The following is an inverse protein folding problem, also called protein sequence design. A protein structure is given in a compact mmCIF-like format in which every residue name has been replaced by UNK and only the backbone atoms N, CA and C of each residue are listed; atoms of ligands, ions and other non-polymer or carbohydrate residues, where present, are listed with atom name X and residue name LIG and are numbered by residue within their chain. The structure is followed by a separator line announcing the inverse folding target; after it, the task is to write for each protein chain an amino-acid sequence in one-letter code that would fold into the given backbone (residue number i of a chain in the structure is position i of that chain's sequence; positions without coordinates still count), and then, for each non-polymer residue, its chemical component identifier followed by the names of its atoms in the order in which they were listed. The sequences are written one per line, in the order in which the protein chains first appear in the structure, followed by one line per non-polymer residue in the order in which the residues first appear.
data_IF_172134136870
#
_entry.id   IF_172134136870
#
_cell.length_a   1.000
_cell.length_b   1.000
_cell.length_c   1.000
_cell.angle_alpha   90.00
_cell.angle_beta   90.00
_cell.angle_gamma   90.00
#
_symmetry.space_group_name_H-M   'P 1'
#
loop_
_entity.id
_entity.type
_entity.pdbx_description
1 polymer ?
#
# COMPACT_ATOMS: atom_id res chain seq x y z
N UNK A 1 6.33 38.83 3.58
CA UNK A 1 6.93 40.32 3.67
C UNK A 1 5.99 40.95 4.46
N UNK A 2 6.37 41.32 5.85
CA UNK A 2 5.21 42.43 6.52
C UNK A 2 5.12 43.67 5.78
N UNK A 3 5.23 44.11 4.51
CA UNK A 3 5.21 45.46 3.97
C UNK A 3 4.68 45.27 2.52
N UNK A 4 3.91 43.93 2.27
CA UNK A 4 3.01 43.74 0.68
C UNK A 4 3.44 44.14 -0.43
N UNK A 5 4.34 44.24 -0.63
CA UNK A 5 5.08 44.11 -1.64
C UNK A 5 4.96 42.40 -2.13
N UNK A 6 3.70 42.29 -2.89
CA UNK A 6 3.57 40.50 -3.39
C UNK A 6 4.84 40.73 -4.78
N UNK A 7 6.16 39.96 -4.73
CA UNK A 7 6.97 39.83 -5.70
C UNK A 7 6.48 38.71 -6.61
N UNK A 8 5.93 38.68 -8.03
CA UNK A 8 5.30 37.88 -9.07
C UNK A 8 6.64 37.16 -9.79
N UNK A 9 6.86 36.02 -9.28
CA UNK A 9 8.19 35.32 -9.90
C UNK A 9 7.53 34.81 -11.48
N UNK A 10 7.60 35.13 -12.33
CA UNK A 10 7.46 34.59 -13.62
C UNK A 10 8.12 33.32 -14.23
N UNK A 11 7.84 32.03 -13.82
CA UNK A 11 8.87 31.29 -14.63
C UNK A 11 8.13 30.75 -16.09
N UNK A 12 8.64 30.61 -16.93
CA UNK A 12 8.54 29.92 -17.87
C UNK A 12 9.49 29.17 -18.55
N UNK A 13 9.13 27.53 -18.17
CA UNK A 13 10.45 26.95 -18.36
C UNK A 13 9.84 25.40 -19.27
N UNK A 14 10.28 25.17 -19.67
CA UNK A 14 10.40 23.49 -20.42
C UNK A 14 11.56 22.64 -20.08
N UNK A 15 10.81 21.60 -18.90
CA UNK A 15 11.49 20.28 -18.67
C UNK A 15 11.92 19.43 -19.67
N UNK A 16 12.57 18.73 -19.76
CA UNK A 16 12.55 17.15 -20.75
C UNK A 16 13.23 16.28 -19.69
N UNK A 17 12.63 15.43 -19.42
CA UNK A 17 12.71 14.12 -18.63
C UNK A 17 12.75 12.57 -19.48
N UNK A 18 14.32 12.50 -20.24
CA UNK A 18 14.34 11.28 -21.05
C UNK A 18 14.31 10.54 -19.94
N UNK A 19 14.09 9.40 -19.65
CA UNK A 19 14.08 8.15 -18.84
C UNK A 19 14.94 6.77 -19.83
N UNK A 20 15.29 5.90 -18.98
CA UNK A 20 15.81 4.64 -20.00
C UNK A 20 16.13 3.27 -18.51
N UNK A 21 15.68 2.57 -18.89
CA UNK A 21 15.71 1.72 -17.83
C UNK A 21 15.88 0.12 -18.84
N UNK A 22 16.80 -0.39 -18.10
CA UNK A 22 17.67 -1.77 -18.61
C UNK A 22 17.48 -2.69 -17.55
N UNK A 23 17.42 -3.90 -18.05
CA UNK A 23 17.42 -4.98 -16.15
C UNK A 23 17.79 -6.25 -17.36
N UNK A 24 18.71 -7.31 -16.98
CA UNK A 24 19.30 -8.44 -17.28
C UNK A 24 18.99 -9.34 -15.81
N UNK A 25 19.10 -10.31 -16.07
CA UNK A 25 18.64 -11.91 -15.24
C UNK A 25 19.15 -12.74 -16.18
N UNK A 26 19.87 -13.25 -15.97
CA UNK A 26 20.62 -14.95 -15.59
C UNK A 26 20.70 -15.86 -14.92
N UNK A 27 19.96 -17.01 -15.42
CA UNK A 27 20.24 -17.56 -13.85
C UNK A 27 19.95 -19.35 -14.13
N UNK A 28 20.42 -20.21 -13.17
CA UNK A 28 20.68 -21.78 -13.31
C UNK A 28 19.45 -22.11 -11.82
N UNK A 29 18.75 -23.11 -11.77
CA UNK A 29 18.04 -23.90 -10.77
C UNK A 29 18.18 -25.26 -11.24
N UNK A 30 18.63 -25.65 -9.80
CA UNK A 30 19.16 -27.25 -9.34
C UNK A 30 18.38 -27.61 -8.35
N UNK A 31 17.20 -28.84 -8.87
CA UNK A 31 16.13 -29.41 -7.78
C UNK A 31 16.64 -31.15 -7.82
N UNK A 32 17.16 -31.27 -6.42
CA UNK A 32 17.36 -32.38 -6.37
C UNK A 32 16.16 -33.70 -5.63
N UNK A 33 15.47 -34.61 -6.28
CA UNK A 33 14.82 -35.13 -5.17
C UNK A 33 15.16 -36.44 -4.03
N UNK A 34 14.67 -36.40 -2.62
CA UNK A 34 15.57 -36.91 -1.74
C UNK A 34 14.15 -37.85 -1.04
N UNK A 35 13.93 -39.04 -2.07
CA UNK A 35 13.09 -39.93 -1.79
C UNK A 35 12.08 -39.42 -2.43
N UNK A 36 10.31 -39.97 -2.22
CA UNK A 36 9.20 -39.68 -2.73
C UNK A 36 8.62 -38.93 -2.36
N UNK A 37 8.77 -37.95 -1.62
CA UNK A 37 8.10 -36.56 -0.30
C UNK A 37 8.95 -35.84 -0.45
N UNK A 38 10.37 -35.48 -0.62
CA UNK A 38 11.39 -34.18 -0.15
C UNK A 38 12.43 -33.92 -1.54
N UNK A 39 12.05 -32.81 -1.60
CA UNK A 39 13.60 -32.12 -2.45
C UNK A 39 14.09 -30.80 -2.09
N UNK A 40 15.17 -31.04 -2.72
CA UNK A 40 16.26 -29.59 -1.93
C UNK A 40 16.03 -28.81 -3.75
N UNK A 41 16.08 -27.60 -3.42
CA UNK A 41 16.88 -26.65 -4.31
C UNK A 41 17.51 -25.48 -4.16
N UNK A 42 18.70 -25.58 -5.20
CA UNK A 42 19.01 -24.29 -5.24
C UNK A 42 18.82 -23.72 -6.52
N UNK A 43 18.81 -22.19 -6.68
CA UNK A 43 19.12 -21.18 -6.94
C UNK A 43 20.12 -20.18 -7.12
N UNK A 44 20.70 -20.18 -8.32
CA UNK A 44 21.74 -19.05 -8.49
C UNK A 44 21.28 -17.82 -9.45
N UNK A 45 20.89 -16.63 -9.87
CA UNK A 45 20.49 -15.80 -10.71
C UNK A 45 21.62 -14.53 -10.38
N UNK A 46 22.04 -14.05 -11.44
CA UNK A 46 23.01 -12.87 -11.71
C UNK A 46 21.65 -11.73 -12.47
N UNK A 47 21.72 -10.91 -11.87
CA UNK A 47 21.09 -9.52 -12.40
C UNK A 47 21.91 -8.21 -12.33
N UNK A 48 21.75 -7.89 -13.58
CA UNK A 48 21.84 -6.48 -13.26
C UNK A 48 20.70 -5.58 -13.74
N UNK A 49 20.58 -4.34 -13.35
CA UNK A 49 19.88 -3.37 -13.18
C UNK A 49 20.24 -2.07 -13.60
N UNK A 50 20.15 -1.04 -14.88
CA UNK A 50 21.24 0.09 -14.98
C UNK A 50 19.55 1.05 -15.47
N UNK A 51 19.34 2.23 -14.96
CA UNK A 51 18.16 2.79 -14.49
C UNK A 51 19.28 4.74 -15.16
N UNK A 52 18.54 5.20 -15.83
CA UNK A 52 18.99 6.82 -15.97
C UNK A 52 17.36 7.49 -16.09
N UNK A 53 18.20 8.34 -15.39
CA UNK A 53 16.75 9.43 -15.17
C UNK A 53 17.26 10.61 -15.36
N UNK A 54 17.17 11.64 -16.22
CA UNK A 54 17.59 12.70 -16.67
C UNK A 54 16.39 14.23 -16.74
N UNK A 55 16.57 15.19 -16.09
CA UNK A 55 15.95 16.29 -16.18
C UNK A 55 16.48 17.04 -16.62
N UNK A 56 16.30 17.72 -17.94
CA UNK A 56 17.28 19.44 -18.36
C UNK A 56 16.15 20.04 -18.58
N UNK A 57 16.54 21.00 -17.66
CA UNK A 57 15.47 22.50 -17.72
C UNK A 57 16.22 23.46 -18.63
N UNK A 58 15.17 24.06 -19.31
CA UNK A 58 15.06 25.27 -20.49
C UNK A 58 14.47 26.02 -19.92
N UNK A 59 15.36 27.50 -20.02
CA UNK A 59 14.25 29.21 -19.67
C UNK A 59 14.13 29.04 -21.10
N UNK A 60 12.79 30.02 -20.95
CA UNK A 60 12.18 30.08 -22.50
C UNK A 60 11.69 31.62 -22.37
N UNK A 61 11.72 31.95 -20.88
CA UNK A 61 11.47 33.72 -21.20
C UNK A 61 12.02 34.89 -22.14
N UNK A 62 13.24 34.61 -22.27
CA UNK A 62 14.30 35.09 -22.98
C UNK A 62 14.15 35.01 -24.56
N UNK A 63 13.68 33.62 -25.18
CA UNK A 63 13.45 32.66 -26.21
C UNK A 63 12.12 33.33 -27.33
N UNK A 64 12.60 33.95 -28.22
CA UNK A 64 11.29 34.19 -29.26
C UNK A 64 10.07 32.98 -28.72
N UNK A 65 8.69 34.00 -29.15
CA UNK A 65 7.58 32.78 -29.05
C UNK A 65 7.30 32.17 -30.10
N UNK A 66 7.16 30.64 -30.08
CA UNK A 66 6.69 30.03 -31.25
C UNK A 66 5.40 30.77 -31.99
N UNK A 67 4.92 30.75 -33.05
CA UNK A 67 4.08 31.27 -33.96
C UNK A 67 2.78 30.15 -33.79
N UNK A 68 3.22 29.08 -33.14
CA UNK A 68 2.01 28.40 -33.09
C UNK A 68 1.40 28.11 -31.65
N UNK A 69 0.61 28.27 -30.99
CA UNK A 69 0.11 28.12 -29.87
C UNK A 69 0.55 26.48 -29.21
N UNK A 70 0.86 26.20 -28.35
CA UNK A 70 1.66 25.20 -27.78
C UNK A 70 2.60 24.32 -28.26
N UNK A 71 3.33 24.81 -29.20
CA UNK A 71 4.86 24.60 -29.79
C UNK A 71 5.85 25.34 -28.93
N UNK A 72 6.74 24.13 -28.97
CA UNK A 72 7.79 24.84 -28.38
C UNK A 72 9.03 25.64 -29.37
N UNK A 73 9.63 26.90 -28.59
CA UNK A 73 10.72 27.90 -30.16
C UNK A 73 11.58 26.89 -30.57
N UNK A 74 11.59 27.17 -31.67
CA UNK A 74 12.96 26.52 -32.45
C UNK A 74 14.16 25.98 -31.99
N UNK A 75 14.11 27.29 -31.25
CA UNK A 75 15.65 27.51 -30.34
C UNK A 75 15.81 26.82 -29.03
N UNK A 76 14.67 26.43 -28.34
CA UNK A 76 14.61 26.28 -27.41
C UNK A 76 15.62 25.54 -26.44
N UNK A 77 16.69 24.51 -27.23
CA UNK A 77 17.59 23.72 -26.52
C UNK A 77 18.94 25.22 -26.15
N UNK A 78 18.93 26.45 -26.43
CA UNK A 78 19.61 27.38 -26.19
C UNK A 78 19.60 27.92 -25.02
N UNK A 79 18.18 27.49 -24.03
CA UNK A 79 17.79 27.81 -22.56
C UNK A 79 18.07 27.07 -22.16
N UNK A 80 19.26 26.00 -22.26
CA UNK A 80 19.45 25.56 -21.85
C UNK A 80 20.00 25.58 -20.48
N UNK A 81 19.50 25.47 -18.96
CA UNK A 81 20.42 25.87 -17.49
C UNK A 81 20.80 24.44 -16.66
N UNK A 82 22.39 24.53 -16.67
CA UNK A 82 22.98 23.39 -16.04
C UNK A 82 22.56 23.32 -14.83
N UNK A 83 22.33 24.61 -13.49
CA UNK A 83 22.18 24.49 -12.23
C UNK A 83 20.62 24.18 -12.10
N UNK A 84 19.72 23.95 -13.10
CA UNK A 84 18.52 24.00 -12.69
C UNK A 84 17.82 22.25 -13.42
N UNK A 85 19.31 21.78 -13.81
CA UNK A 85 18.98 19.99 -14.87
C UNK A 85 19.41 19.31 -13.55
N UNK A 86 19.39 17.73 -13.82
CA UNK A 86 19.30 17.10 -12.90
C UNK A 86 19.70 15.61 -14.10
N UNK A 87 20.79 15.19 -13.53
CA UNK A 87 21.28 14.24 -13.98
C UNK A 87 21.84 12.91 -13.08
N UNK A 88 20.82 11.76 -13.47
CA UNK A 88 21.19 10.69 -12.42
C UNK A 88 21.31 8.96 -13.29
N UNK A 89 22.52 8.62 -12.85
CA UNK A 89 22.87 7.15 -13.55
C UNK A 89 22.62 5.99 -12.80
N UNK A 90 22.46 4.66 -12.63
CA UNK A 90 22.38 4.15 -11.59
C UNK A 90 22.55 2.51 -11.92
N UNK A 91 22.64 2.15 -11.25
CA UNK A 91 23.56 0.92 -11.70
C UNK A 91 23.44 -0.49 -10.55
N UNK A 92 22.92 -1.21 -10.56
CA UNK A 92 22.59 -2.53 -9.55
C UNK A 92 23.18 -3.70 -10.09
N UNK A 93 23.96 -4.14 -9.58
CA UNK A 93 24.53 -5.72 -9.92
C UNK A 93 24.39 -6.61 -8.41
N UNK A 94 23.49 -7.54 -8.51
CA UNK A 94 23.17 -8.46 -7.58
C UNK A 94 23.49 -10.10 -7.88
N UNK A 95 23.65 -10.86 -7.02
CA UNK A 95 23.98 -12.15 -7.18
C UNK A 95 22.91 -12.84 -6.55
N UNK A 96 21.75 -13.38 -6.89
CA UNK A 96 20.60 -13.72 -5.96
C UNK A 96 20.74 -15.72 -5.78
N UNK A 97 21.40 -15.83 -4.16
CA UNK A 97 21.58 -17.13 -3.81
C UNK A 97 20.19 -17.59 -3.30
N UNK A 98 19.57 -18.87 -3.62
CA UNK A 98 18.63 -19.41 -2.77
C UNK A 98 18.48 -20.93 -2.63
N UNK A 99 18.64 -20.98 -1.79
CA UNK A 99 18.43 -22.80 -1.10
C UNK A 99 17.00 -22.71 -0.33
N UNK A 100 15.92 -23.98 -1.17
CA UNK A 100 15.50 -24.28 -0.28
C UNK A 100 14.85 -25.77 -0.25
N UNK A 101 14.03 -26.00 0.69
CA UNK A 101 13.93 -27.52 1.26
C UNK A 101 12.18 -27.38 1.23
N UNK A 102 11.57 -28.75 0.28
CA UNK A 102 10.70 -28.78 0.35
C UNK A 102 10.32 -30.20 1.19
N UNK A 103 9.39 -30.52 1.44
CA UNK A 103 8.81 -31.40 2.13
C UNK A 103 6.68 -31.74 1.71
N UNK A 104 6.37 -32.88 1.29
CA UNK A 104 4.96 -32.70 1.11
C UNK A 104 4.43 -34.43 1.12
N UNK A 105 3.46 -34.62 1.94
CA UNK A 105 2.74 -36.28 2.04
C UNK A 105 1.06 -35.51 2.69
N UNK A 106 0.14 -36.72 2.74
CA UNK A 106 -1.31 -36.39 2.63
C UNK A 106 -1.17 -35.56 4.08
N UNK A 107 -0.61 -35.34 4.95
CA UNK A 107 -0.96 -34.74 5.84
C UNK A 107 -0.05 -33.05 6.33
N UNK A 108 1.20 -33.33 5.81
CA UNK A 108 2.13 -32.24 5.62
C UNK A 108 2.64 -31.46 4.69
N UNK A 109 2.56 -30.22 4.47
CA UNK A 109 3.29 -29.66 3.23
C UNK A 109 4.29 -28.79 4.24
N UNK A 110 5.47 -28.35 3.66
CA UNK A 110 6.81 -27.39 4.40
C UNK A 110 7.31 -27.15 3.27
N UNK A 111 7.49 -26.12 3.12
CA UNK A 111 8.60 -25.09 2.19
C UNK A 111 8.97 -24.34 3.11
N UNK A 112 10.88 -23.98 3.13
CA UNK A 112 11.36 -23.44 3.89
C UNK A 112 12.92 -23.14 2.51
N UNK A 113 13.21 -21.50 2.96
CA UNK A 113 13.84 -21.12 1.51
C UNK A 113 14.70 -19.53 2.66
N UNK A 114 15.58 -19.92 2.28
CA UNK A 114 16.87 -18.70 2.87
C UNK A 114 17.17 -18.31 1.46
N UNK A 115 16.81 -16.91 0.89
CA UNK A 115 17.64 -15.74 -0.31
C UNK A 115 18.28 -15.33 0.10
N UNK A 116 19.91 -15.34 -0.02
CA UNK A 116 20.97 -14.52 -0.01
C UNK A 116 21.54 -13.72 -1.38
N UNK A 117 21.21 -12.19 -1.04
CA UNK A 117 21.13 -11.39 -2.12
C UNK A 117 22.46 -10.26 -2.10
N UNK A 118 24.23 -10.71 -2.22
CA UNK A 118 24.92 -9.78 -2.15
C UNK A 118 24.88 -8.76 -3.71
N UNK A 119 24.84 -7.63 -3.50
CA UNK A 119 24.66 -6.47 -4.24
C UNK A 119 25.62 -5.33 -4.65
N UNK A 120 25.96 -5.07 -5.83
CA UNK A 120 26.89 -3.68 -5.69
C UNK A 120 25.76 -2.52 -6.21
N UNK A 121 25.56 -1.68 -5.63
CA UNK A 121 24.78 -0.43 -6.14
C UNK A 121 25.11 0.86 -6.40
N UNK A 122 26.00 1.30 -7.48
CA UNK A 122 26.23 2.99 -7.39
C UNK A 122 24.85 4.07 -8.21
N UNK A 123 25.15 4.86 -7.82
CA UNK A 123 24.57 6.13 -8.76
C UNK A 123 25.65 7.38 -8.57
N UNK A 124 25.01 8.06 -9.94
CA UNK A 124 26.30 8.65 -9.69
C UNK A 124 25.37 10.27 -10.43
N UNK A 125 25.31 11.34 -9.64
CA UNK A 125 24.20 12.83 -10.06
C UNK A 125 24.93 13.91 -10.24
N UNK A 126 24.87 14.28 -11.08
CA UNK A 126 24.94 15.94 -11.53
C UNK A 126 24.06 16.65 -11.29
N UNK A 127 23.75 17.52 -10.63
CA UNK A 127 23.28 18.91 -10.20
C UNK A 127 24.00 20.45 -10.86
N UNK A 128 24.16 21.13 -11.48
CA UNK A 128 24.75 22.01 -12.54
C UNK A 128 26.08 21.41 -11.94
N UNK A 129 26.78 22.42 -11.86
CA UNK A 129 28.01 22.22 -11.02
C UNK A 129 28.68 21.06 -9.94
N UNK A 130 27.35 20.88 -8.95
CA UNK A 130 27.55 19.50 -8.03
C UNK A 130 27.41 17.95 -9.01
N UNK A 131 28.41 17.32 -8.26
CA UNK A 131 28.96 15.99 -8.57
C UNK A 131 28.93 15.38 -7.63
N UNK A 132 28.00 14.10 -7.61
CA UNK A 132 28.33 13.49 -6.69
C UNK A 132 28.18 11.64 -6.90
N UNK A 133 29.20 10.84 -6.63
CA UNK A 133 28.90 9.16 -6.68
C UNK A 133 28.64 8.29 -5.73
N UNK A 134 28.08 7.78 -5.41
CA UNK A 134 28.24 6.58 -4.42
C UNK A 134 28.01 5.26 -4.83
N UNK A 135 28.69 4.35 -4.08
CA UNK A 135 28.84 3.29 -4.29
C UNK A 135 28.47 2.52 -2.82
N UNK A 136 27.85 1.18 -2.68
CA UNK A 136 27.17 0.57 -1.44
C UNK A 136 27.37 -0.66 -1.96
N UNK A 137 27.84 -1.87 -0.95
CA UNK A 137 27.90 -2.74 -1.14
C UNK A 137 26.87 -3.39 -0.12
N UNK A 138 26.09 -4.46 -0.29
CA UNK A 138 25.17 -4.52 0.67
C UNK A 138 24.48 -6.06 0.60
N UNK A 139 23.86 -6.47 1.85
CA UNK A 139 23.35 -8.27 1.57
C UNK A 139 21.96 -8.44 1.63
N UNK A 140 21.31 -8.97 0.96
CA UNK A 140 19.99 -8.94 1.36
C UNK A 140 19.63 -10.58 2.31
N UNK A 141 18.44 -9.99 2.97
CA UNK A 141 18.15 -11.63 3.39
C UNK A 141 16.81 -11.49 2.92
N UNK A 142 16.37 -12.84 2.83
CA UNK A 142 15.07 -13.42 2.66
C UNK A 142 14.84 -14.47 2.39
N UNK A 143 14.33 -14.62 4.38
CA UNK A 143 13.84 -16.37 4.74
C UNK A 143 12.63 -16.42 4.54
N UNK A 144 12.24 -17.34 4.09
CA UNK A 144 10.10 -17.79 4.01
C UNK A 144 10.54 -19.27 4.54
N UNK A 145 9.35 -19.49 5.51
CA UNK A 145 8.89 -20.63 6.03
C UNK A 145 7.20 -20.56 5.56
N UNK A 146 6.95 -21.53 4.92
CA UNK A 146 5.39 -22.81 4.73
C UNK A 146 5.27 -23.72 5.46
N UNK A 147 4.06 -23.54 6.04
CA UNK A 147 3.72 -25.08 7.14
C UNK A 147 2.36 -25.08 6.33
N UNK A 148 1.72 -26.52 5.75
CA UNK A 148 0.52 -26.41 5.99
C UNK A 148 0.41 -28.01 6.51
N UNK A 149 -0.84 -27.94 7.66
CA UNK A 149 -1.46 -29.04 8.08
C UNK A 149 -2.51 -29.58 7.58
N UNK A 150 -2.79 -30.70 7.12
CA UNK A 150 -4.32 -30.69 6.75
C UNK A 150 -4.49 -32.51 7.21
N UNK A 151 -6.03 -32.15 7.47
CA UNK A 151 -6.38 -33.36 8.34
C UNK A 151 -7.81 -33.65 8.02
N UNK A 152 -8.49 -34.59 6.69
CA UNK A 152 -9.94 -34.77 6.43
C UNK A 152 -10.18 -32.65 5.68
N UNK A 153 -11.18 -32.36 6.67
CA UNK A 153 -12.08 -31.21 6.12
C UNK A 153 -11.28 -29.72 6.76
N UNK A 154 -10.00 -30.13 7.62
CA UNK A 154 -9.52 -29.09 8.33
C UNK A 154 -8.02 -28.95 7.83
N UNK A 155 -7.24 -27.19 7.55
CA UNK A 155 -6.17 -26.81 7.53
C UNK A 155 -5.78 -26.17 8.01
N UNK A 156 -4.88 -26.30 8.32
CA UNK A 156 -3.94 -24.89 9.18
C UNK A 156 -2.78 -24.77 8.38
N UNK A 157 -2.45 -23.23 7.78
CA UNK A 157 -1.32 -22.96 7.44
C UNK A 157 -0.80 -21.63 8.33
N UNK A 158 0.38 -21.93 8.20
CA UNK A 158 1.63 -20.93 8.76
C UNK A 158 2.38 -20.03 7.85
N UNK A 159 2.90 -18.99 7.94
CA UNK A 159 3.50 -18.31 6.93
C UNK A 159 4.93 -17.50 7.58
N UNK A 160 5.76 -17.51 7.49
CA UNK A 160 6.61 -16.35 7.95
C UNK A 160 7.72 -15.78 6.17
N UNK A 161 7.65 -14.37 6.64
CA UNK A 161 8.76 -14.23 5.01
C UNK A 161 9.36 -12.53 5.63
N UNK A 162 10.75 -12.63 5.60
CA UNK A 162 11.55 -11.94 6.38
C UNK A 162 12.19 -11.27 5.02
N UNK A 163 12.38 -9.54 4.87
CA UNK A 163 12.69 -9.47 3.53
C UNK A 163 13.45 -7.82 4.25
N UNK A 164 14.81 -7.84 3.57
CA UNK A 164 15.45 -6.86 3.46
C UNK A 164 15.24 -5.62 2.43
N UNK A 165 15.16 -4.26 2.88
CA UNK A 165 14.78 -3.23 2.28
C UNK A 165 15.66 -2.57 2.21
N UNK A 166 16.49 -1.85 1.27
CA UNK A 166 17.30 -1.29 1.11
C UNK A 166 16.82 0.64 1.31
N UNK A 167 17.53 1.28 1.74
CA UNK A 167 17.49 2.62 1.34
C UNK A 167 17.45 2.81 -0.22
N UNK A 168 16.87 4.51 -0.41
CA UNK A 168 17.37 4.37 -2.11
C UNK A 168 18.62 5.08 -2.53
N UNK A 169 19.19 4.73 -3.06
CA UNK A 169 20.22 5.62 -3.82
C UNK A 169 20.52 7.47 -3.14
N UNK A 170 19.49 7.67 -4.27
CA UNK A 170 19.36 8.87 -4.08
C UNK A 170 19.15 9.49 -2.24
N UNK A 171 18.45 8.72 -1.22
CA UNK A 171 18.75 9.23 0.35
C UNK A 171 19.89 8.51 0.41
N UNK A 172 21.02 7.95 0.10
CA UNK A 172 21.76 7.28 0.74
C UNK A 172 23.27 8.91 0.21
N UNK A 173 22.87 9.82 -1.13
CA UNK A 173 23.59 10.44 -1.11
C UNK A 173 24.17 11.50 -0.28
N UNK A 174 25.25 12.14 -0.10
CA UNK A 174 25.47 13.54 0.94
C UNK A 174 24.92 14.64 -0.09
N UNK A 175 24.45 14.67 -0.60
CA UNK A 175 23.57 15.86 -1.31
C UNK A 175 22.95 16.36 -1.22
N UNK A 176 22.92 18.10 -1.15
CA UNK A 176 22.11 18.58 -0.52
C UNK A 176 21.13 19.48 -1.94
N UNK A 177 19.85 19.43 -2.24
CA UNK A 177 19.21 19.80 -3.28
C UNK A 177 18.54 21.33 -3.08
N UNK A 178 18.87 22.25 -3.25
CA UNK A 178 18.63 23.53 -2.96
C UNK A 178 18.12 24.11 -4.16
N UNK A 179 17.79 23.51 -5.29
CA UNK A 179 17.28 24.45 -6.36
C UNK A 179 15.96 24.93 -6.13
N UNK A 180 15.32 24.67 -5.05
CA UNK A 180 14.03 25.00 -4.61
C UNK A 180 14.88 25.93 -3.25
N UNK A 181 14.86 27.30 -2.76
CA UNK A 181 15.38 27.39 -1.63
C UNK A 181 14.59 27.66 -0.71
N UNK A 182 13.14 27.27 -1.05
CA UNK A 182 11.96 27.00 0.23
C UNK A 182 11.09 25.37 0.11
N UNK A 183 12.38 24.81 -0.48
CA UNK A 183 12.30 23.14 -0.39
C UNK A 183 13.88 22.44 -0.64
N UNK A 184 14.31 22.51 0.42
CA UNK A 184 15.58 21.90 0.61
C UNK A 184 15.48 19.99 0.76
N UNK A 185 16.38 19.46 -0.10
CA UNK A 185 16.34 17.89 0.61
C UNK A 185 17.75 17.51 0.65
N UNK A 186 18.25 16.64 1.51
CA UNK A 186 19.59 16.72 2.07
C UNK A 186 19.54 14.65 1.87
N UNK A 187 20.07 14.26 1.63
CA UNK A 187 20.80 12.82 2.05
C UNK A 187 20.88 12.50 3.06
N UNK A 188 21.07 11.02 3.58
CA UNK A 188 21.94 10.35 4.63
C UNK A 188 22.74 9.50 4.36
N UNK A 189 24.06 9.28 4.22
CA UNK A 189 24.66 7.98 4.30
C UNK A 189 24.69 7.21 5.01
N UNK A 190 24.44 7.13 6.01
CA UNK A 190 24.43 6.42 7.42
C UNK A 190 23.21 5.77 7.37
N UNK A 191 22.56 5.92 6.89
CA UNK A 191 21.18 4.91 6.63
C UNK A 191 21.48 3.01 6.65
N UNK A 192 20.97 2.82 7.52
CA UNK A 192 20.75 1.66 7.46
C UNK A 192 19.74 0.94 6.67
N UNK A 193 19.94 -0.30 6.53
CA UNK A 193 18.63 -1.11 5.64
C UNK A 193 17.39 -1.54 6.54
N UNK A 194 16.52 -1.66 6.02
CA UNK A 194 15.18 -2.05 6.62
C UNK A 194 15.46 -3.89 6.64
N UNK A 195 14.49 -4.16 7.61
CA UNK A 195 14.15 -5.45 7.50
C UNK A 195 12.83 -5.73 8.04
N UNK A 196 12.08 -6.39 7.36
CA UNK A 196 10.45 -6.85 7.47
C UNK A 196 10.21 -8.08 7.63
N UNK A 197 9.47 -8.52 9.12
CA UNK A 197 9.04 -9.67 9.42
C UNK A 197 7.49 -9.75 9.11
N UNK A 198 7.09 -10.15 8.02
CA UNK A 198 5.99 -10.95 8.49
C UNK A 198 5.37 -12.00 8.72
N UNK A 199 4.10 -12.30 8.99
CA UNK A 199 3.67 -13.66 9.63
C UNK A 199 2.43 -14.01 9.51
N UNK A 200 1.59 -15.28 9.32
CA UNK A 200 0.17 -15.62 8.86
C UNK A 200 0.39 -16.48 9.61
N UNK A 201 -0.94 -16.60 10.32
CA UNK A 201 -1.63 -18.37 10.42
C UNK A 201 -2.81 -17.79 9.71
N UNK A 202 -3.73 -19.23 9.32
CA UNK A 202 -4.54 -19.50 8.56
C UNK A 202 -5.33 -20.94 9.32
N UNK A 203 -6.47 -20.56 9.62
CA UNK A 203 -7.47 -21.88 9.77
C UNK A 203 -8.48 -22.01 8.47
N UNK A 204 -8.88 -23.03 8.18
CA UNK A 204 -9.82 -23.41 7.62
C UNK A 204 -10.46 -25.12 7.77
N UNK A 205 -12.05 -25.11 7.80
CA UNK A 205 -12.76 -26.08 7.99
C UNK A 205 -13.45 -26.28 7.01
N UNK A 206 -13.45 -26.71 5.96
CA UNK A 206 -14.79 -26.36 5.33
C UNK A 206 -15.93 -26.74 5.52
N UNK A 207 -16.04 -28.23 5.56
CA UNK A 207 -17.66 -28.44 6.20
C UNK A 207 -18.11 -27.68 7.35
N UNK A 208 -17.54 -27.07 8.11
CA UNK A 208 -18.03 -26.51 9.08
C UNK A 208 -18.34 -25.01 8.72
N UNK A 209 -18.19 -24.49 7.48
CA UNK A 209 -18.16 -23.30 6.90
C UNK A 209 -17.24 -22.44 7.29
N UNK A 210 -16.11 -22.57 8.59
CA UNK A 210 -15.43 -21.67 9.41
C UNK A 210 -14.23 -21.80 8.41
N UNK A 211 -13.53 -20.09 8.31
CA UNK A 211 -12.09 -19.63 8.11
C UNK A 211 -12.00 -18.29 8.90
N UNK A 212 -10.19 -18.61 9.37
CA UNK A 212 -9.63 -17.30 10.04
C UNK A 212 -8.47 -17.60 10.21
N UNK A 213 -7.73 -16.02 9.80
CA UNK A 213 -6.39 -16.20 9.41
C UNK A 213 -6.21 -15.04 10.80
N UNK A 214 -5.15 -15.06 10.85
CA UNK A 214 -3.77 -13.80 12.08
C UNK A 214 -2.80 -13.94 11.42
N UNK A 215 -2.71 -12.43 11.38
CA UNK A 215 -1.30 -12.21 10.92
C UNK A 215 -1.03 -10.71 11.28
N UNK A 216 0.47 -9.90 10.45
CA UNK A 216 1.06 -9.36 11.03
C UNK A 216 2.43 -9.00 10.38
N UNK A 217 2.99 -7.60 10.47
CA UNK A 217 4.12 -7.29 10.24
C UNK A 217 4.73 -6.66 11.48
N UNK A 218 6.47 -6.93 11.40
CA UNK A 218 7.09 -5.78 12.05
C UNK A 218 8.06 -5.40 11.58
N UNK A 219 8.66 -4.01 11.34
CA UNK A 219 9.63 -3.40 10.69
C UNK A 219 10.58 -2.96 11.67
N UNK A 220 11.95 -3.43 11.40
CA UNK A 220 13.08 -2.89 11.95
C UNK A 220 14.14 -1.70 11.01
N UNK A 221 14.21 -0.60 11.56
CA UNK A 221 15.08 0.56 10.81
C UNK A 221 14.08 0.76 9.77
N UNK A 222 13.44 1.06 9.38
CA UNK A 222 12.17 1.69 8.49
C UNK A 222 13.05 2.84 8.44
N UNK A 223 12.97 3.61 7.12
CA UNK A 223 13.30 4.95 6.83
C UNK A 223 12.06 5.57 6.81
N UNK A 224 12.33 6.72 7.42
CA UNK A 224 11.07 8.02 7.59
C UNK A 224 11.86 9.63 7.05
N UNK A 225 11.26 10.20 6.77
CA UNK A 225 11.80 11.59 6.11
C UNK A 225 11.13 12.65 7.83
N UNK A 226 12.62 13.12 8.01
CA UNK A 226 12.60 14.65 8.82
C UNK A 226 12.14 15.62 8.42
N UNK A 227 11.30 16.34 8.86
CA UNK A 227 10.84 17.72 7.91
C UNK A 227 11.44 19.23 9.14
N UNK A 228 12.51 20.12 8.64
CA UNK A 228 12.42 20.99 9.66
C UNK A 228 12.13 22.06 9.05
N UNK A 229 11.34 23.15 9.64
CA UNK A 229 11.22 24.64 8.99
C UNK A 229 11.94 25.13 9.09
N UNK A 230 11.38 26.34 8.72
CA UNK A 230 13.03 27.03 8.89
C UNK A 230 11.96 28.59 8.86
N UNK A 231 11.54 29.22 9.95
CA UNK A 231 10.44 30.23 10.75
C UNK A 231 10.55 31.37 10.04
N UNK A 232 12.04 32.03 9.35
CA UNK A 232 12.28 33.14 8.67
C UNK A 232 12.00 33.44 7.41
N UNK A 233 12.38 32.16 6.49
CA UNK A 233 11.91 32.24 5.09
C UNK A 233 10.94 30.96 4.55
N UNK A 234 10.32 30.38 5.93
CA UNK A 234 8.35 29.89 5.69
C UNK A 234 9.21 28.33 4.93
N UNK A 235 10.80 27.90 4.25
CA UNK A 235 11.37 26.77 3.87
C UNK A 235 11.05 25.17 4.77
N UNK A 236 11.52 24.42 3.95
CA UNK A 236 11.46 23.23 4.70
C UNK A 236 12.61 22.51 4.28
N UNK A 237 13.38 22.00 5.30
CA UNK A 237 14.38 20.99 4.76
C UNK A 237 14.04 19.52 4.94
N UNK A 238 14.19 18.25 4.03
CA UNK A 238 13.88 17.17 4.17
C UNK A 238 14.82 16.62 4.49
N UNK A 239 14.95 15.10 5.00
CA UNK A 239 16.32 14.26 5.16
C UNK A 239 15.68 12.66 5.49
N UNK A 240 16.39 11.55 5.47
CA UNK A 240 15.83 10.64 5.84
C UNK A 240 16.61 10.34 6.59
N UNK A 241 15.80 9.47 7.95
CA UNK A 241 16.63 8.65 9.00
C UNK A 241 16.01 7.63 9.49
N UNK A 242 16.65 6.64 9.42
CA UNK A 242 15.85 5.11 10.52
C UNK A 242 15.14 5.22 11.47
N UNK A 243 13.90 4.49 11.56
CA UNK A 243 13.11 4.80 12.69
C UNK A 243 12.91 3.21 13.13
N UNK A 244 12.49 3.03 14.49
CA UNK A 244 11.76 1.55 15.03
C UNK A 244 10.82 1.67 15.96
N UNK A 245 9.52 0.79 15.45
CA UNK A 245 8.49 1.10 16.26
C UNK A 245 7.42 0.58 15.65
N UNK A 246 7.25 0.45 14.29
CA UNK A 246 6.20 0.25 13.07
C UNK A 246 5.95 -1.01 13.19
N UNK A 247 4.68 -1.11 13.33
CA UNK A 247 4.08 -2.52 13.04
C UNK A 247 2.60 -2.47 12.82
N UNK A 248 2.32 -3.66 12.50
CA UNK A 248 0.92 -4.28 12.58
C UNK A 248 0.45 -5.45 12.48
N UNK A 249 -0.96 -5.87 13.17
CA UNK A 249 -1.39 -6.71 13.51
C UNK A 249 -3.12 -7.06 12.78
N UNK A 250 -2.96 -7.88 12.49
CA UNK A 250 -4.56 -7.81 11.49
C UNK A 250 -4.93 -9.56 11.53
N UNK A 251 -6.43 -9.43 11.85
CA UNK A 251 -7.05 -10.83 12.22
C UNK A 251 -8.51 -10.88 11.18
N UNK A 252 -8.85 -11.93 10.67
CA UNK A 252 -10.28 -12.27 10.13
C UNK A 252 -10.45 -13.38 10.81
N UNK A 253 -12.37 -13.67 10.43
CA UNK A 253 -12.61 -14.91 11.01
C UNK A 253 -14.51 -15.18 10.19
N UNK A 254 -14.30 -15.62 9.48
CA UNK A 254 -15.53 -16.07 8.53
C UNK A 254 -16.19 -16.97 9.02
N UNK A 255 -17.76 -17.08 9.09
CA UNK A 255 -18.56 -18.30 9.07
C UNK A 255 -19.33 -18.28 8.30
N UNK A 256 -20.09 -19.49 7.85
CA UNK A 256 -21.23 -19.70 6.96
C UNK A 256 -21.68 -20.76 7.12
N UNK A 257 -23.18 -21.01 6.76
CA UNK A 257 -24.00 -21.98 7.26
C UNK A 257 -25.48 -21.97 6.10
N UNK A 258 -25.38 -23.02 5.33
CA UNK A 258 -26.73 -23.01 5.09
C UNK A 258 -27.84 -24.24 5.78
N UNK A 259 -28.95 -23.86 5.83
CA UNK A 259 -30.11 -24.92 6.21
C UNK A 259 -31.21 -24.96 5.39
N UNK A 260 -31.73 -25.70 4.98
CA UNK A 260 -32.58 -25.59 3.76
C UNK A 260 -32.31 -24.48 2.79
N UNK A 261 -33.53 -23.43 2.99
CA UNK A 261 -33.80 -22.14 2.34
C UNK A 261 -32.75 -20.73 2.75
N UNK A 262 -32.41 -21.14 4.44
CA UNK A 262 -31.78 -20.58 5.51
C UNK A 262 -30.02 -20.29 5.08
N UNK A 263 -29.77 -19.26 4.72
CA UNK A 263 -27.89 -18.95 4.72
C UNK A 263 -27.77 -17.79 5.81
N UNK A 264 -26.90 -18.74 6.57
CA UNK A 264 -26.15 -17.51 7.70
C UNK A 264 -24.57 -17.07 7.20
N UNK A 265 -24.58 -16.02 7.34
CA UNK A 265 -22.60 -15.29 7.27
C UNK A 265 -22.99 -14.55 8.31
N UNK A 266 -21.25 -15.04 8.74
CA UNK A 266 -20.84 -13.97 10.03
C UNK A 266 -19.26 -13.35 9.41
N UNK A 267 -18.73 -12.48 9.39
CA UNK A 267 -17.79 -11.77 9.29
C UNK A 267 -16.84 -10.90 9.73
N UNK A 268 -16.21 -11.53 9.90
CA UNK A 268 -15.46 -10.58 11.41
C UNK A 268 -14.03 -9.86 10.85
N UNK A 269 -13.23 -8.41 10.87
CA UNK A 269 -12.05 -8.00 10.61
C UNK A 269 -11.70 -7.42 11.65
N UNK A 270 -10.50 -7.03 11.67
CA UNK A 270 -9.73 -5.98 12.88
C UNK A 270 -8.34 -5.91 12.21
N UNK A 271 -8.14 -4.84 12.43
CA UNK A 271 -6.09 -4.36 12.24
C UNK A 271 -6.22 -3.57 14.07
N UNK A 272 -4.65 -3.43 14.01
CA UNK A 272 -4.13 -2.67 15.20
C UNK A 272 -2.92 -2.47 14.28
N UNK A 273 -2.17 -1.29 14.23
CA UNK A 273 -0.76 -0.69 14.07
C UNK A 273 -0.81 0.43 15.02
N UNK A 274 0.76 0.30 14.79
CA UNK A 274 1.46 1.33 15.06
C UNK A 274 2.57 2.00 14.37
N UNK A 275 2.66 3.29 13.88
CA UNK A 275 3.23 3.90 12.66
C UNK A 275 4.08 4.88 13.50
N UNK A 276 5.53 4.87 13.72
CA UNK A 276 5.94 5.60 13.75
C UNK A 276 6.51 6.85 12.77
N UNK A 277 6.69 8.02 13.14
CA UNK A 277 7.54 9.31 12.21
C UNK A 277 8.27 10.11 12.77
N UNK A 278 8.20 11.14 12.27
CA UNK A 278 9.07 12.25 13.01
C UNK A 278 8.62 13.34 12.61
N UNK A 279 8.02 14.15 13.17
CA UNK A 279 7.10 15.42 12.86
C UNK A 279 7.84 16.63 13.79
N UNK A 280 7.30 17.77 13.02
CA UNK A 280 7.69 19.22 13.74
C UNK A 280 6.48 19.69 13.88
N UNK A 281 6.03 19.82 15.08
CA UNK A 281 5.28 20.86 15.37
C UNK A 281 5.23 22.05 15.65
N UNK A 282 5.88 22.51 15.92
CA UNK A 282 6.83 24.03 15.94
C UNK A 282 7.30 23.97 14.85
N UNK A 283 7.28 25.14 13.89
CA UNK A 283 8.53 25.39 12.97
C UNK A 283 10.02 26.05 13.74
N UNK A 284 9.79 25.98 14.56
CA UNK A 284 11.12 26.92 15.73
C UNK A 284 11.65 25.19 15.97
N UNK A 285 11.01 24.24 16.30
CA UNK A 285 11.47 22.74 17.52
C UNK A 285 11.94 22.61 16.81
N UNK A 286 12.84 21.44 17.13
CA UNK A 286 13.83 19.96 16.74
C UNK A 286 12.41 19.04 16.64
N UNK A 287 12.50 18.61 15.73
CA UNK A 287 11.75 17.14 15.27
C UNK A 287 11.52 16.26 16.44
N UNK A 288 10.52 15.91 16.26
CA UNK A 288 10.14 14.55 17.55
C UNK A 288 9.07 13.35 17.18
N UNK A 289 9.47 12.52 17.90
CA UNK A 289 8.95 11.50 17.67
C UNK A 289 7.26 11.27 17.64
N UNK A 290 6.91 10.92 16.97
CA UNK A 290 5.09 10.85 16.84
C UNK A 290 5.19 9.52 16.35
N UNK A 291 3.89 9.10 17.03
CA UNK A 291 3.45 7.71 16.96
C UNK A 291 1.73 7.96 17.23
N UNK A 292 1.29 6.73 15.99
CA UNK A 292 0.29 6.90 15.47
C UNK A 292 -0.11 5.54 16.06
N UNK A 293 -1.26 5.49 16.88
CA UNK A 293 -1.87 3.79 16.74
C UNK A 293 -3.23 3.95 16.13
N UNK A 294 -3.53 2.96 14.95
CA UNK A 294 -4.63 2.82 14.37
C UNK A 294 -5.30 1.75 15.28
N UNK A 295 -6.81 1.52 15.05
CA UNK A 295 -7.68 0.31 15.19
C UNK A 295 -9.07 0.22 14.84
N UNK A 296 -8.77 -0.60 13.88
CA UNK A 296 -9.74 -0.70 13.03
C UNK A 296 -10.58 -2.54 13.34
N UNK A 297 -11.78 -2.33 13.40
CA UNK A 297 -12.79 -3.55 13.69
C UNK A 297 -14.04 -3.18 12.83
N UNK A 298 -14.24 -4.72 12.12
CA UNK A 298 -15.31 -4.76 11.08
C UNK A 298 -15.87 -5.70 11.42
N UNK A 299 -17.77 -5.97 11.82
CA UNK A 299 -18.63 -6.84 11.91
C UNK A 299 -19.30 -6.98 10.89
N UNK A 300 -19.60 -8.28 10.35
CA UNK A 300 -20.99 -8.77 9.36
C UNK A 300 -22.12 -9.38 9.52
N UNK A 301 -22.70 -9.36 9.80
CA UNK A 301 -23.85 -10.63 9.75
C UNK A 301 -24.54 -10.42 8.49
N UNK A 302 -25.12 -11.54 8.06
CA UNK A 302 -26.19 -11.50 7.11
C UNK A 302 -26.87 -13.06 7.39
N UNK A 303 -28.40 -12.25 6.76
CA UNK A 303 -29.37 -13.77 7.12
C UNK A 303 -30.05 -13.78 5.79
N UNK A 304 -30.35 -14.59 4.92
CA UNK A 304 -30.92 -15.10 3.83
C UNK A 304 -31.84 -15.66 3.88
N UNK A 305 -32.71 -15.86 3.33
CA UNK A 305 -33.81 -17.28 3.20
C UNK A 305 -34.75 -17.09 2.20
N UNK A 306 -34.46 -18.17 1.24
CA UNK A 306 -34.86 -18.22 -0.31
C UNK A 306 -35.25 -19.05 -0.49
N UNK A 307 -36.70 -19.22 -0.21
CA UNK A 307 -38.00 -20.07 -0.65
C UNK A 307 -38.18 -20.28 -2.22
N UNK A 308 -39.34 -21.29 -2.77
CA UNK A 308 -38.89 -20.75 -4.28
C UNK A 308 -40.08 -19.58 -4.80
N UNK A 309 -40.62 -18.95 -3.97
CA UNK A 309 -41.81 -18.00 -3.99
C UNK A 309 -40.91 -16.65 -3.90
N UNK A 310 -39.72 -16.54 -3.33
CA UNK A 310 -39.02 -14.80 -3.09
C UNK A 310 -37.66 -15.22 -2.42
N UNK A 311 -37.62 -14.22 -1.68
CA UNK A 311 -36.21 -13.86 -0.79
C UNK A 311 -36.72 -12.67 0.15
N UNK A 312 -36.10 -13.49 1.00
CA UNK A 312 -35.37 -11.87 2.44
C UNK A 312 -34.22 -12.09 2.43
N UNK A 313 -33.73 -10.64 2.69
CA UNK A 313 -32.03 -10.91 2.55
C UNK A 313 -31.99 -9.96 4.20
N UNK A 314 -31.98 -9.87 4.90
CA UNK A 314 -31.29 -9.14 6.57
C UNK A 314 -29.70 -9.23 6.44
N UNK A 315 -28.92 -7.85 5.78
CA UNK A 315 -27.70 -7.60 6.44
C UNK A 315 -27.58 -6.26 7.74
N UNK A 316 -26.57 -6.38 8.41
CA UNK A 316 -26.11 -5.52 9.64
C UNK A 316 -24.71 -5.63 9.31
N UNK A 317 -24.47 -4.45 9.27
CA UNK A 317 -22.63 -4.19 9.77
C UNK A 317 -22.14 -3.16 10.79
N UNK A 318 -21.52 -3.26 11.60
CA UNK A 318 -21.03 -2.54 12.75
C UNK A 318 -19.11 -2.56 12.44
N UNK A 319 -18.56 -0.61 12.28
CA UNK A 319 -17.72 -0.52 11.80
C UNK A 319 -17.23 0.23 13.22
N UNK A 320 -16.05 -0.19 13.67
CA UNK A 320 -15.20 1.08 14.22
C UNK A 320 -13.85 1.14 14.20
N UNK A 321 -13.28 2.43 14.52
CA UNK A 321 -12.15 3.25 14.03
C UNK A 321 -11.79 4.00 15.09
N UNK A 322 -10.74 3.95 15.31
CA UNK A 322 -9.98 4.78 16.56
C UNK A 322 -8.37 4.69 16.16
N UNK A 323 -8.11 6.14 16.18
CA UNK A 323 -6.86 6.81 15.85
C UNK A 323 -6.14 7.07 17.43
N UNK A 324 -5.48 7.31 17.59
CA UNK A 324 -4.73 8.28 18.59
C UNK A 324 -3.25 8.17 18.25
N UNK A 325 -2.73 9.86 17.97
CA UNK A 325 -1.02 10.11 18.10
C UNK A 325 -0.90 10.76 19.17
N UNK A 326 0.24 10.76 19.48
CA UNK A 326 0.82 10.83 20.54
C UNK A 326 1.23 12.34 20.84
N UNK A 327 1.30 12.78 20.01
CA UNK A 327 2.10 14.69 19.89
C UNK A 327 0.40 15.10 19.69
N UNK A 328 0.03 15.14 18.83
CA UNK A 328 -1.44 16.04 18.60
C UNK A 328 -2.77 15.86 20.11
N UNK A 329 -2.69 14.78 20.47
CA UNK A 329 -3.37 14.44 21.63
C UNK A 329 -4.90 13.89 21.19
N UNK A 330 -5.14 14.05 19.72
CA UNK A 330 -6.32 14.15 18.68
C UNK A 330 -6.59 12.77 19.12
N UNK A 331 -7.44 12.38 20.07
CA UNK A 331 -8.02 10.82 19.78
C UNK A 331 -9.10 11.33 18.79
N UNK A 332 -9.61 10.23 18.00
CA UNK A 332 -10.39 10.22 16.71
C UNK A 332 -11.44 8.96 16.99
N UNK A 333 -12.47 8.84 16.87
CA UNK A 333 -13.46 7.43 16.96
C UNK A 333 -14.02 7.70 15.32
N UNK A 334 -15.12 6.83 15.22
CA UNK A 334 -15.63 6.49 14.23
C UNK A 334 -16.66 5.55 14.87
N UNK A 335 -17.85 5.16 14.76
CA UNK A 335 -18.44 3.82 15.14
C UNK A 335 -19.80 3.80 13.59
N UNK A 336 -19.90 3.23 12.93
CA UNK A 336 -20.66 3.05 12.04
C UNK A 336 -21.55 1.71 11.87
N UNK A 337 -22.88 2.23 12.47
CA UNK A 337 -24.03 0.93 11.93
C UNK A 337 -24.71 0.69 10.55
N UNK A 338 -24.49 -0.04 10.03
CA UNK A 338 -25.48 -0.10 9.03
C UNK A 338 -26.25 -1.56 9.20
N UNK A 339 -27.82 -1.26 8.94
CA UNK A 339 -28.53 -2.10 8.61
C UNK A 339 -29.41 -2.25 7.44
N UNK A 340 -29.83 -3.45 6.72
CA UNK A 340 -30.02 -3.50 5.93
C UNK A 340 -31.18 -5.06 5.37
N UNK A 341 -32.32 -4.68 5.03
CA UNK A 341 -33.26 -5.16 4.62
C UNK A 341 -33.94 -5.18 3.13
N UNK A 342 -33.98 -6.57 2.42
CA UNK A 342 -33.97 -6.51 1.38
C UNK A 342 -34.89 -7.65 1.21
N UNK A 343 -36.07 -7.34 0.40
CA UNK A 343 -37.23 -8.54 -0.38
C UNK A 343 -37.88 -8.58 -1.47
N UNK A 344 -38.26 -9.66 -1.72
CA UNK A 344 -38.88 -9.56 -3.11
C UNK A 344 -39.56 -11.21 -2.81
N UNK A 345 -40.79 -11.12 -3.50
CA UNK A 345 -41.65 -11.68 -4.06
C UNK A 345 -41.99 -12.23 -5.23
N UNK A 346 -42.11 -13.54 -6.01
CA UNK A 346 -42.59 -13.85 -7.16
C UNK A 346 -43.95 -14.20 -7.27
N UNK A 347 -44.93 -13.26 -8.06
CA UNK A 347 -46.17 -13.54 -7.72
C UNK A 347 -46.97 -14.35 -8.98
N UNK A 348 -48.03 -14.86 -8.97
CA UNK A 348 -48.52 -15.44 -10.40
C UNK A 348 -48.27 -14.36 -11.76
N UNK A 349 -48.68 -14.35 -12.35
CA UNK A 349 -48.75 -13.90 -14.03
C UNK A 349 -47.52 -13.01 -14.42
N UNK A 350 -46.30 -13.69 -13.53
CA UNK A 350 -45.21 -13.22 -13.69
C UNK A 350 -44.64 -11.42 -13.18
N UNK A 351 -45.39 -11.54 -12.14
CA UNK A 351 -45.35 -10.19 -11.16
C UNK A 351 -44.48 -10.28 -10.63
N UNK A 352 -43.38 -9.34 -10.13
CA UNK A 352 -42.03 -9.58 -9.22
C UNK A 352 -42.12 -8.19 -8.37
N UNK A 353 -42.76 -8.38 -6.87
CA UNK A 353 -42.46 -6.87 -6.08
C UNK A 353 -41.21 -7.51 -4.86
N UNK A 354 -40.51 -6.07 -5.08
CA UNK A 354 -39.02 -5.86 -4.87
C UNK A 354 -38.94 -5.11 -3.76
N UNK A 355 -38.88 -4.70 -2.33
CA UNK A 355 -38.38 -3.72 -1.92
C UNK A 355 -37.26 -3.72 -0.86
N UNK A 356 -36.63 -2.52 -1.16
CA UNK A 356 -35.19 -2.87 -0.20
C UNK A 356 -35.43 -1.66 0.98
N UNK A 357 -34.95 -0.93 2.33
CA UNK A 357 -34.46 -0.74 3.58
C UNK A 357 -33.16 -0.74 3.37
N UNK A 358 -32.71 0.45 4.06
CA UNK A 358 -31.56 0.34 4.68
C UNK A 358 -31.63 1.63 5.67
N UNK A 359 -31.03 1.38 6.89
CA UNK A 359 -31.11 2.38 8.14
C UNK A 359 -29.38 2.55 8.36
N UNK A 360 -28.55 3.76 8.25
CA UNK A 360 -27.51 3.80 8.88
C UNK A 360 -27.72 4.74 10.11
N UNK A 361 -26.81 4.59 11.06
CA UNK A 361 -26.13 5.14 12.26
C UNK A 361 -25.35 5.17 12.40
N UNK A 362 -24.57 6.34 12.52
CA UNK A 362 -23.08 7.16 12.84
C UNK A 362 -22.67 7.74 14.11
N UNK A 363 -21.34 7.45 14.74
CA UNK A 363 -21.41 8.13 16.36
C UNK A 363 -19.99 8.32 15.72
N UNK A 364 -19.17 9.43 16.35
CA UNK A 364 -17.57 9.77 16.01
C UNK A 364 -17.19 11.31 16.70
N UNK A 365 -15.96 11.17 16.66
CA UNK A 365 -15.13 12.98 16.95
C UNK A 365 -16.14 13.79 15.88
N UNK A 366 -15.78 13.86 14.48
CA UNK A 366 -16.38 14.42 13.77
C UNK A 366 -17.74 14.79 12.77
N UNK A 367 -18.82 13.78 13.66
CA UNK A 367 -19.95 13.45 13.39
C UNK A 367 -21.11 14.73 13.84
N UNK A 368 -21.77 15.69 12.64
CA UNK A 368 -22.39 16.71 13.29
C UNK A 368 -23.78 16.02 13.75
N UNK A 369 -24.24 16.87 14.47
CA UNK A 369 -25.63 16.87 15.17
C UNK A 369 -26.41 16.98 13.57
N UNK A 370 -27.57 15.89 13.62
CA UNK A 370 -28.14 15.83 12.30
C UNK A 370 -27.78 15.05 11.14
N UNK A 371 -26.47 14.81 10.93
CA UNK A 371 -25.51 13.75 10.13
C UNK A 371 -25.57 12.74 10.31
N UNK A 372 -26.19 12.00 11.95
CA UNK A 372 -25.27 10.70 12.52
C UNK A 372 -26.21 9.55 11.57
N UNK A 373 -28.16 10.19 11.40
CA UNK A 373 -28.29 9.05 11.14
C UNK A 373 -29.08 8.89 9.30
N UNK A 374 -29.46 7.87 8.47
CA UNK A 374 -30.02 7.82 7.05
C UNK A 374 -30.65 6.91 6.96
N UNK A 375 -32.23 7.48 6.52
CA UNK A 375 -32.99 6.12 6.25
C UNK A 375 -33.05 6.46 4.89
N UNK A 376 -32.89 5.00 4.06
CA UNK A 376 -33.05 5.23 2.63
C UNK A 376 -33.90 3.92 2.72
N UNK A 377 -34.97 3.84 1.87
CA UNK A 377 -36.35 3.25 1.45
C UNK A 377 -36.83 3.38 -0.28
N UNK A 378 -36.14 2.03 -0.81
CA UNK A 378 -36.83 1.63 -2.20
C UNK A 378 -37.99 0.66 -2.47
N UNK A 379 -38.80 0.97 -3.58
CA UNK A 379 -39.73 -0.28 -4.14
C UNK A 379 -40.11 -0.35 -5.50
N UNK A 380 -39.81 -1.36 -5.73
CA UNK A 380 -40.58 -1.72 -7.07
C UNK A 380 -41.63 -2.50 -7.36
N UNK A 381 -42.01 -2.96 -8.52
CA UNK A 381 -42.86 -3.81 -9.20
C UNK A 381 -42.69 -3.85 -10.68
N UNK A 382 -42.06 -5.16 -10.57
CA UNK A 382 -41.69 -5.79 -11.92
C UNK A 382 -43.16 -6.93 -12.71
N UNK A 383 -43.53 -6.50 -14.05
CA UNK A 383 -44.07 -7.65 -14.63
C UNK A 383 -44.10 -8.02 -16.14
N UNK A 384 -43.56 -8.90 -15.87
CA UNK A 384 -42.87 -10.17 -17.60
C UNK A 384 -44.09 -10.62 -17.83
N UNK A 385 -44.73 -10.36 -18.91
CA UNK A 385 -45.57 -10.79 -19.94
C UNK A 385 -45.05 -11.27 -21.17
N UNK A 386 -46.26 -11.58 -22.09
CA UNK A 386 -45.95 -12.13 -23.17
C UNK A 386 -45.35 -13.93 -22.84
N UNK A 387 -46.07 -14.50 -24.26
CA UNK A 387 -45.79 -15.99 -23.76
C UNK A 387 -44.30 -16.47 -23.43
N UNK A 388 -43.18 -15.64 -23.44
CA UNK A 388 -42.01 -16.56 -23.46
C UNK A 388 -41.49 -15.01 -22.36
N UNK A 389 -42.13 -14.22 -21.89
CA UNK A 389 -41.79 -12.96 -20.97
C UNK A 389 -40.78 -12.40 -21.63
N UNK A 390 -40.89 -11.98 -22.48
CA UNK A 390 -40.03 -11.18 -23.97
C UNK A 390 -40.71 -9.85 -23.41
N UNK A 391 -41.52 -9.45 -23.12
CA UNK A 391 -41.44 -7.87 -22.52
C UNK A 391 -41.23 -7.71 -21.11
N UNK A 392 -40.67 -6.48 -20.46
CA UNK A 392 -41.33 -5.86 -19.29
C UNK A 392 -41.62 -4.72 -18.93
N UNK A 393 -42.15 -4.56 -18.14
CA UNK A 393 -42.24 -2.84 -17.41
C UNK A 393 -41.93 -2.99 -16.09
N UNK A 394 -41.51 -2.06 -15.42
CA UNK A 394 -40.63 -2.04 -14.29
C UNK A 394 -40.86 -0.15 -13.59
#
# INVERSE_FOLDING_TARGET
DKQGNDSLLFRNQYLKSPQKNNSWRVGINFTQPIGKKMHIRAAYNWNTHYERDNRDTYELSSLAKSDVFGELPPDYETGYVDSLSNRSHSRTNGHDLNVGFNYSDDTWMVNASLGITPQRRTIERKMGKLYADTTVHTIDFQPMIWLAWKKKEARITFNYDGRTRQPSLSDLMPLTDNSNPLYITRGNPDLKQMFAHSMRISFQHSKKGISANLGGQLEQNSVTQVMIYDAQTGGRETYPVNINGNWNVYGSANWWKRLGHFSLRLDMNGNHSNRVSMINEDRSLEPVKSTTRDTGLNCEANVSYQPAWGGIDFSTSWNYQYSLNSVNDNNTYTRYYNFRLEGYVDLPLGIQLRTDGAYTFRNGTNIRKGEDDEILWNASATWRFLKKKEAELS
#
